data_IF_494087619853
#
_entry.id   IF_494087619853
#
_cell.length_a   1.000
_cell.length_b   1.000
_cell.length_c   1.000
_cell.angle_alpha   90.00
_cell.angle_beta   90.00
_cell.angle_gamma   90.00
#
_symmetry.space_group_name_H-M   'P 1'
#
loop_
_entity.id
_entity.type
_entity.pdbx_description
1 polymer ?
#
# COMPACT_ATOMS: atom_id res chain seq x y z
N UNK A 1 -0.87 -25.10 0.40
CA UNK A 1 -0.84 -23.93 1.01
C UNK A 1 -1.86 -23.26 1.42
N UNK A 2 -2.01 -22.55 2.92
CA UNK A 2 -2.62 -22.27 3.54
C UNK A 2 -3.07 -20.79 3.29
N UNK A 3 -3.91 -20.51 2.27
CA UNK A 3 -4.31 -18.72 2.05
C UNK A 3 -4.86 -18.05 2.69
N UNK A 4 -4.16 -17.18 3.26
CA UNK A 4 -5.03 -16.33 4.39
C UNK A 4 -5.87 -15.23 3.19
N UNK A 5 -6.94 -15.13 3.85
CA UNK A 5 -8.17 -14.13 3.37
C UNK A 5 -7.33 -12.97 3.60
N UNK A 6 -7.34 -12.00 2.58
CA UNK A 6 -7.23 -10.53 2.48
C UNK A 6 -8.17 -10.00 3.48
N UNK A 7 -7.85 -9.35 4.45
CA UNK A 7 -8.40 -8.32 5.67
C UNK A 7 -8.39 -6.89 5.19
N UNK A 8 -8.75 -5.71 5.41
CA UNK A 8 -9.32 -4.52 5.56
C UNK A 8 -8.43 -4.33 6.26
N UNK A 9 -7.58 -3.18 5.77
CA UNK A 9 -6.43 -2.45 6.93
C UNK A 9 -6.80 -1.27 7.83
N UNK A 10 -8.70 -1.43 7.30
CA UNK A 10 -8.70 0.15 8.42
C UNK A 10 -10.30 -0.80 9.20
N UNK A 11 -10.98 -1.86 8.94
CA UNK A 11 -11.41 -2.39 9.70
C UNK A 11 -11.21 -4.11 10.21
N UNK A 12 -10.09 -4.30 9.57
CA UNK A 12 -9.96 -6.01 9.49
C UNK A 12 -11.04 -6.89 9.09
N UNK A 13 -11.92 -6.31 8.71
CA UNK A 13 -12.91 -7.37 7.89
C UNK A 13 -12.52 -8.09 6.84
N UNK A 14 -12.65 -9.66 6.57
CA UNK A 14 -12.98 -9.89 4.98
C UNK A 14 -13.84 -9.95 4.62
N UNK A 15 -14.84 -8.80 4.32
CA UNK A 15 -15.37 -8.80 3.23
C UNK A 15 -15.03 -7.86 2.77
N UNK A 16 -14.05 -7.51 1.39
CA UNK A 16 -13.94 -6.94 0.33
C UNK A 16 -14.19 -7.26 -1.38
N UNK A 17 -14.57 -6.69 -2.24
CA UNK A 17 -14.67 -7.08 -3.18
C UNK A 17 -13.55 -5.79 -3.97
N UNK A 18 -13.45 -6.61 -5.37
CA UNK A 18 -12.98 -5.56 -6.28
C UNK A 18 -13.32 -4.43 -6.72
N UNK A 19 -12.70 -3.13 -7.37
CA UNK A 19 -13.44 -2.16 -7.20
C UNK A 19 -12.33 -1.51 -8.05
N UNK A 20 -12.52 -2.18 -9.67
CA UNK A 20 -11.66 -1.72 -10.58
C UNK A 20 -10.44 -1.74 -10.89
N UNK A 21 -9.54 -1.30 -11.77
CA UNK A 21 -8.21 -0.74 -11.86
C UNK A 21 -7.91 0.15 -12.06
N UNK A 22 -6.79 0.80 -11.50
CA UNK A 22 -6.27 2.30 -11.95
C UNK A 22 -5.01 2.00 -11.81
N UNK A 23 -4.22 2.69 -13.11
CA UNK A 23 -2.63 3.06 -13.38
C UNK A 23 -2.18 1.83 -12.94
N UNK A 24 -2.90 0.28 -13.70
CA UNK A 24 -2.67 -0.97 -13.87
C UNK A 24 -2.56 -1.52 -11.98
N UNK A 25 -3.11 -0.73 -11.53
CA UNK A 25 -3.27 -1.53 -9.81
C UNK A 25 -4.77 -1.89 -9.84
N UNK A 26 -4.96 -2.75 -9.23
CA UNK A 26 -6.12 -3.82 -8.50
C UNK A 26 -6.34 -2.39 -7.36
N UNK A 27 -8.21 -2.19 -7.56
CA UNK A 27 -8.43 -1.53 -6.21
C UNK A 27 -9.38 -2.50 -5.84
N UNK A 28 -9.34 -2.18 -3.92
CA UNK A 28 -10.10 -3.05 -3.08
C UNK A 28 -11.52 -1.94 -2.75
N UNK A 29 -12.66 -2.74 -2.18
CA UNK A 29 -13.77 -1.44 -1.65
C UNK A 29 -13.84 -2.43 -0.50
N UNK A 30 -14.00 -2.07 0.97
CA UNK A 30 -14.46 -2.93 2.07
C UNK A 30 -16.22 -2.37 2.14
N UNK A 31 -16.84 -3.67 2.42
CA UNK A 31 -18.32 -3.56 2.54
C UNK A 31 -18.51 -2.64 3.80
N UNK A 32 -17.52 -3.03 4.71
CA UNK A 32 -18.08 -2.53 5.86
C UNK A 32 -17.93 -1.30 6.55
N UNK A 33 -16.44 -0.95 6.11
CA UNK A 33 -16.25 0.43 6.90
C UNK A 33 -16.58 1.70 5.32
N UNK A 34 -16.95 1.05 4.03
CA UNK A 34 -17.20 1.64 2.68
C UNK A 34 -15.94 2.63 2.35
N UNK A 35 -14.33 1.88 2.46
CA UNK A 35 -13.11 2.73 1.84
C UNK A 35 -12.49 1.81 0.54
N UNK A 36 -12.38 2.61 0.32
CA UNK A 36 -11.61 2.44 -1.34
C UNK A 36 -10.34 2.14 -0.87
N UNK A 37 -9.11 1.16 -0.85
CA UNK A 37 -7.99 0.81 -0.71
C UNK A 37 -7.10 -0.33 -2.01
N UNK A 38 -5.75 -0.18 -1.64
CA UNK A 38 -5.27 -1.36 -2.57
C UNK A 38 -4.21 -2.12 -1.62
N UNK A 39 -4.04 -3.41 -2.21
CA UNK A 39 -2.95 -4.03 -0.92
C UNK A 39 -2.01 -3.75 -1.83
N UNK A 40 -0.64 -3.55 -1.25
CA UNK A 40 0.36 -3.06 -1.40
C UNK A 40 0.87 -4.75 -1.69
N UNK A 41 1.80 -4.85 -2.40
CA UNK A 41 3.09 -5.84 -2.16
C UNK A 41 4.03 -5.53 -0.84
N UNK A 42 4.15 -6.60 -0.27
CA UNK A 42 4.62 -6.65 0.89
C UNK A 42 6.58 -6.26 0.29
N UNK A 43 6.96 -5.42 0.74
CA UNK A 43 8.28 -5.15 0.54
C UNK A 43 9.57 -6.41 0.63
N UNK A 44 10.47 -6.46 0.14
CA UNK A 44 10.90 -7.71 -0.09
C UNK A 44 12.54 -6.99 0.92
N UNK A 45 12.46 -7.84 1.88
CA UNK A 45 13.54 -7.33 2.95
C UNK A 45 14.72 -7.48 2.52
N UNK A 46 15.28 -8.83 1.56
CA UNK A 46 16.40 -8.98 1.02
C UNK A 46 16.74 -7.99 0.09
N UNK A 47 15.90 -7.85 -0.82
CA UNK A 47 15.80 -6.45 -1.91
C UNK A 47 16.10 -4.83 -1.20
N UNK A 48 15.57 -4.35 -0.28
CA UNK A 48 15.81 -3.41 0.97
C UNK A 48 17.50 -3.35 1.52
N UNK A 49 18.16 -4.44 1.60
CA UNK A 49 19.57 -4.74 2.29
C UNK A 49 20.10 -4.57 1.04
N UNK A 50 19.97 -5.31 -0.02
CA UNK A 50 20.69 -5.17 -1.60
C UNK A 50 20.85 -3.38 -1.87
N UNK A 51 19.52 -3.12 -1.77
CA UNK A 51 19.60 -1.88 -2.73
C UNK A 51 20.72 -0.49 -1.80
N UNK A 52 20.49 -0.66 0.04
CA UNK A 52 21.12 -0.30 0.54
C UNK A 52 22.57 -0.74 0.61
N UNK A 53 23.16 -1.76 0.84
CA UNK A 53 24.25 -2.38 0.31
C UNK A 53 25.19 -1.46 -1.10
N UNK A 54 24.20 -1.51 -2.05
CA UNK A 54 24.52 -1.35 -3.63
C UNK A 54 24.91 0.53 -3.86
N UNK A 55 23.65 1.05 -3.09
CA UNK A 55 23.30 2.63 -3.24
C UNK A 55 24.03 2.92 -1.85
N UNK A 56 24.87 4.07 -2.31
CA UNK A 56 25.37 5.09 -1.13
C UNK A 56 24.71 5.94 -0.60
N UNK A 57 23.81 5.51 0.03
CA UNK A 57 22.17 5.91 0.48
C UNK A 57 22.31 6.56 1.93
N UNK A 58 21.74 7.62 2.30
CA UNK A 58 21.88 8.02 3.58
C UNK A 58 20.64 7.07 4.14
N UNK A 59 20.84 6.79 5.81
CA UNK A 59 19.37 6.44 6.36
C UNK A 59 18.28 7.25 5.69
N UNK A 60 18.50 8.47 6.09
CA UNK A 60 17.72 9.41 5.65
C UNK A 60 16.93 8.58 4.39
N UNK A 61 17.26 9.08 2.65
CA UNK A 61 16.80 8.42 1.70
C UNK A 61 16.48 7.33 1.66
N UNK A 62 17.04 6.39 2.26
CA UNK A 62 16.47 4.39 2.37
C UNK A 62 15.19 4.79 3.04
N UNK A 63 15.12 5.37 4.27
CA UNK A 63 13.43 5.79 4.46
C UNK A 63 12.86 6.80 4.21
N UNK A 64 13.28 7.43 3.37
CA UNK A 64 12.12 8.34 2.11
C UNK A 64 12.19 7.24 1.10
N UNK A 65 12.85 6.29 0.76
CA UNK A 65 12.25 5.58 -0.71
C UNK A 65 11.61 4.53 0.26
N UNK A 66 11.88 4.15 1.55
CA UNK A 66 10.69 2.49 1.91
C UNK A 66 9.55 3.39 1.91
N UNK A 67 9.18 4.34 2.64
CA UNK A 67 8.12 5.13 2.90
C UNK A 67 7.40 5.66 1.61
N UNK A 68 7.95 6.03 0.92
CA UNK A 68 7.46 6.09 -0.56
C UNK A 68 6.61 5.04 -1.04
N UNK A 69 7.90 3.60 -1.28
CA UNK A 69 7.16 2.54 -1.45
C UNK A 69 5.79 2.50 -0.42
N UNK A 70 5.56 2.33 0.67
CA UNK A 70 4.81 2.11 1.85
C UNK A 70 3.71 3.34 2.08
N UNK A 71 3.76 4.26 1.53
CA UNK A 71 3.12 5.13 1.15
C UNK A 71 1.58 4.77 0.73
N UNK A 72 1.25 3.30 -0.47
CA UNK A 72 0.03 3.16 -0.81
C UNK A 72 -0.77 2.50 -0.40
N UNK A 73 -1.20 2.73 1.05
CA UNK A 73 -2.30 2.31 1.78
C UNK A 73 -3.74 3.61 1.96
N UNK A 74 -3.34 5.02 1.34
CA UNK A 74 -3.79 5.74 1.44
C UNK A 74 -5.56 5.64 0.99
N UNK A 75 -6.13 6.13 1.69
CA UNK A 75 -7.99 5.91 1.74
C UNK A 75 -8.16 6.34 0.25
N UNK A 76 -8.12 5.67 -0.58
CA UNK A 76 -8.06 6.76 -1.93
C UNK A 76 -9.63 7.57 -2.41
N UNK A 77 -10.50 7.35 -1.39
CA UNK A 77 -11.70 8.22 -1.36
C UNK A 77 -11.18 9.66 -0.84
N UNK A 78 -10.43 9.91 -0.35
CA UNK A 78 -9.78 11.57 0.51
C UNK A 78 -9.46 12.40 -0.63
N UNK A 79 -9.73 12.77 -1.57
CA UNK A 79 -9.77 13.54 -2.43
C UNK A 79 -8.40 14.92 -1.71
N UNK A 80 -7.10 15.25 -2.09
CA UNK A 80 -6.93 16.23 -1.29
C UNK A 80 -7.33 17.26 -1.29
N UNK A 81 -7.69 18.43 -0.41
CA UNK A 81 -7.82 19.74 -0.24
C UNK A 81 -6.83 20.52 -1.42
N UNK A 82 -7.40 21.00 -2.41
CA UNK A 82 -6.86 21.88 -3.09
C UNK A 82 -6.41 23.38 -2.52
N UNK A 83 -5.11 23.45 -1.91
CA UNK A 83 -4.76 24.58 -1.11
C UNK A 83 -4.53 25.75 -2.19
N UNK A 84 -6.11 26.36 -2.14
CA UNK A 84 -6.10 27.63 -3.22
C UNK A 84 -4.79 28.88 -2.85
#
# INVERSE_FOLDING_TARGET
MNYEPKKCHFCHSSDIRKHGIRNNIQRYFCNECHKTFIFKTKLDPIKIWTDYASRKQTYKQLAENIIVQLEQFKDISKKPLKQY
#
